data_IF_258748379920
#
_entry.id   IF_258748379920
#
_cell.length_a   1.000
_cell.length_b   1.000
_cell.length_c   1.000
_cell.angle_alpha   90.00
_cell.angle_beta   90.00
_cell.angle_gamma   90.00
#
_symmetry.space_group_name_H-M   'P 1'
#
loop_
_entity.id
_entity.type
_entity.pdbx_description
1 polymer ?
#
# COMPACT_ATOMS: atom_id res chain seq x y z
N UNK A 1 5.12 -11.18 -24.13
CA UNK A 1 4.36 -10.04 -24.52
C UNK A 1 3.80 -9.63 -26.03
N UNK A 2 3.13 -9.73 -26.27
CA UNK A 2 2.39 -9.30 -27.39
C UNK A 2 1.47 -8.28 -27.38
N UNK A 3 1.03 -7.78 -28.71
CA UNK A 3 0.49 -6.39 -28.90
C UNK A 3 -0.72 -6.49 -29.24
N UNK A 4 -2.13 -5.91 -29.66
CA UNK A 4 -3.03 -5.65 -30.54
C UNK A 4 -2.65 -4.90 -31.87
N UNK A 5 -3.34 -4.87 -32.71
CA UNK A 5 -3.36 -3.87 -33.96
C UNK A 5 -4.57 -3.44 -34.39
N UNK A 6 -4.58 -2.76 -35.43
CA UNK A 6 -5.64 -1.96 -35.59
C UNK A 6 -6.81 -2.64 -36.51
N UNK A 7 -6.16 -4.17 -37.10
CA UNK A 7 -7.22 -4.96 -37.82
C UNK A 7 -7.80 -5.90 -36.44
N UNK A 8 -7.28 -5.91 -35.33
CA UNK A 8 -7.59 -6.37 -34.05
C UNK A 8 -8.57 -5.41 -33.55
N UNK A 9 -8.62 -4.34 -33.39
CA UNK A 9 -9.31 -2.85 -33.08
C UNK A 9 -10.90 -2.98 -33.67
N UNK A 10 -10.63 -2.66 -34.98
CA UNK A 10 -11.89 -3.12 -36.00
C UNK A 10 -12.55 -4.02 -35.68
N UNK A 11 -12.28 -5.43 -35.62
CA UNK A 11 -12.75 -6.45 -35.28
C UNK A 11 -13.77 -6.64 -33.58
N UNK A 12 -12.80 -6.14 -32.77
CA UNK A 12 -13.06 -5.76 -31.65
C UNK A 12 -14.61 -4.69 -31.63
N UNK A 13 -14.41 -3.46 -32.34
CA UNK A 13 -15.66 -2.58 -32.82
C UNK A 13 -16.51 -3.14 -33.32
N UNK A 14 -17.21 -4.25 -33.91
CA UNK A 14 -18.27 -5.44 -34.38
C UNK A 14 -18.85 -5.50 -33.40
N UNK A 15 -18.40 -5.74 -32.11
CA UNK A 15 -19.12 -6.52 -31.43
C UNK A 15 -19.68 -5.07 -30.24
N UNK A 16 -19.36 -4.08 -30.38
CA UNK A 16 -19.64 -3.05 -29.23
C UNK A 16 -21.03 -3.20 -29.11
N UNK A 17 -22.10 -3.09 -30.03
CA UNK A 17 -23.33 -3.25 -30.06
C UNK A 17 -23.90 -3.95 -29.25
N UNK A 18 -23.02 -4.94 -28.89
CA UNK A 18 -23.41 -6.44 -28.20
C UNK A 18 -23.08 -6.36 -26.95
N UNK A 19 -21.87 -5.54 -26.53
CA UNK A 19 -21.56 -5.87 -25.01
C UNK A 19 -22.34 -5.27 -24.22
N UNK A 20 -22.55 -5.51 -23.09
CA UNK A 20 -23.30 -5.26 -21.58
C UNK A 20 -22.77 -4.05 -21.52
N UNK A 21 -21.75 -3.60 -21.34
CA UNK A 21 -20.91 -2.10 -21.11
C UNK A 21 -21.86 -1.08 -21.90
N UNK A 22 -21.91 -1.14 -23.11
CA UNK A 22 -21.68 -0.32 -24.00
C UNK A 22 -23.91 -0.08 -24.31
N UNK A 23 -24.24 -1.05 -23.86
CA UNK A 23 -25.70 -1.58 -24.04
C UNK A 23 -26.49 -0.69 -22.51
N UNK A 24 -25.49 -0.20 -21.23
CA UNK A 24 -25.95 0.47 -20.58
C UNK A 24 -27.17 -0.64 -19.71
N UNK A 25 -26.44 -2.06 -19.48
CA UNK A 25 -27.23 -3.27 -19.05
C UNK A 25 -26.35 -3.05 -17.64
N UNK A 26 -24.82 -3.04 -17.38
CA UNK A 26 -24.64 -2.96 -16.68
C UNK A 26 -24.85 -1.35 -15.97
N UNK A 27 -25.58 -1.25 -14.80
CA UNK A 27 -25.34 -0.10 -14.16
C UNK A 27 -24.22 0.15 -13.07
N UNK A 28 -23.42 -0.51 -12.98
CA UNK A 28 -22.40 -0.90 -11.55
C UNK A 28 -21.05 0.12 -12.08
N UNK A 29 -20.52 0.39 -10.97
CA UNK A 29 -19.15 1.12 -11.39
C UNK A 29 -18.44 -0.43 -11.76
N UNK A 30 -17.25 -0.65 -12.75
CA UNK A 30 -17.03 -1.21 -13.18
C UNK A 30 -15.75 -1.80 -12.29
N UNK A 31 -14.78 -2.44 -12.47
CA UNK A 31 -13.14 -2.25 -11.28
C UNK A 31 -12.51 -1.66 -11.73
N UNK A 32 -11.90 -0.63 -10.95
CA UNK A 32 -11.11 0.47 -11.06
C UNK A 32 -10.05 -0.60 -11.49
N UNK A 33 -8.72 0.45 -12.22
CA UNK A 33 -7.78 0.04 -13.07
C UNK A 33 -7.78 -1.37 -13.73
N UNK A 34 -8.38 -1.96 -14.44
CA UNK A 34 -9.15 -2.68 -15.24
C UNK A 34 -9.60 -2.37 -16.75
N UNK A 35 -9.23 -1.61 -16.88
CA UNK A 35 -10.43 -1.05 -18.15
C UNK A 35 -10.07 -2.66 -19.31
N UNK A 36 -11.28 -2.32 -19.78
CA UNK A 36 -11.56 -3.69 -20.84
C UNK A 36 -10.56 -3.29 -22.14
N UNK A 37 -10.63 -4.26 -22.75
CA UNK A 37 -10.21 -4.05 -24.11
C UNK A 37 -10.64 -2.90 -25.21
N UNK A 38 -11.97 -2.49 -25.30
CA UNK A 38 -13.04 -2.00 -26.03
C UNK A 38 -12.94 -0.28 -25.00
N UNK A 39 -12.34 -0.57 -23.72
CA UNK A 39 -12.72 0.93 -23.23
C UNK A 39 -11.23 1.34 -23.30
N UNK A 40 -10.11 0.65 -23.54
CA UNK A 40 -8.93 0.85 -23.75
C UNK A 40 -8.48 1.48 -25.91
N UNK A 41 -9.31 0.92 -26.83
CA UNK A 41 -9.88 1.22 -28.13
C UNK A 41 -10.46 2.49 -27.98
N UNK A 42 -11.21 2.65 -27.22
CA UNK A 42 -12.04 3.82 -27.44
C UNK A 42 -11.50 5.07 -26.21
N UNK A 43 -10.98 4.82 -25.49
CA UNK A 43 -10.56 6.23 -24.71
C UNK A 43 -8.95 6.46 -25.23
N UNK A 44 -8.58 5.57 -25.65
CA UNK A 44 -7.20 5.77 -26.57
C UNK A 44 -6.91 5.33 -28.05
N UNK A 45 -8.00 5.57 -28.27
CA UNK A 45 -8.43 5.57 -30.06
C UNK A 45 -7.14 6.25 -30.73
N UNK A 46 -5.89 6.99 -30.61
CA UNK A 46 -5.01 7.62 -30.95
C UNK A 46 -3.86 6.34 -31.24
N UNK A 47 -3.96 5.42 -30.47
CA UNK A 47 -3.12 4.04 -30.20
C UNK A 47 -3.48 2.72 -31.12
N UNK A 48 -2.59 2.87 -32.16
CA UNK A 48 -2.63 1.85 -32.86
C UNK A 48 -2.43 0.68 -32.39
N UNK A 49 -1.74 0.25 -31.54
CA UNK A 49 -1.60 -0.93 -29.93
C UNK A 49 -1.98 -0.90 -29.02
N UNK A 50 -2.04 -1.94 -28.21
CA UNK A 50 -2.23 -2.09 -26.71
C UNK A 50 -1.53 -3.27 -26.50
N UNK A 51 -0.88 -3.03 -25.30
CA UNK A 51 0.01 -4.04 -24.83
C UNK A 51 -0.43 -5.39 -24.40
N UNK A 52 -0.27 -7.00 -24.69
CA UNK A 52 -1.02 -7.94 -23.79
C UNK A 52 0.31 -8.64 -23.30
N UNK A 53 -0.41 -9.07 -22.10
CA UNK A 53 0.76 -9.98 -21.10
C UNK A 53 0.19 -11.59 -21.50
N UNK A 54 1.52 -12.64 -21.38
CA UNK A 54 1.09 -13.90 -21.60
C UNK A 54 1.47 -14.34 -20.66
N UNK A 55 0.78 -15.11 -19.75
CA UNK A 55 1.49 -15.33 -18.64
C UNK A 55 0.69 -17.71 -18.33
N UNK A 56 2.12 -18.15 -18.25
CA UNK A 56 1.39 -19.82 -17.94
C UNK A 56 0.66 -19.73 -17.05
N UNK A 57 -0.41 -20.58 -16.62
CA UNK A 57 -0.89 -20.68 -15.25
C UNK A 57 -0.42 -21.70 -14.21
N UNK A 58 0.32 -22.31 -14.67
CA UNK A 58 1.31 -22.91 -13.73
C UNK A 58 2.37 -23.44 -14.62
N UNK A 59 3.38 -24.64 -14.25
CA UNK A 59 4.87 -25.53 -14.60
C UNK A 59 3.61 -26.63 -15.65
N UNK A 60 2.95 -27.07 -15.45
CA UNK A 60 2.37 -28.43 -16.13
C UNK A 60 1.20 -28.27 -16.79
N UNK A 61 0.66 -26.95 -16.89
CA UNK A 61 -0.76 -26.70 -17.53
C UNK A 61 -0.14 -26.09 -19.10
N UNK A 62 -1.11 -26.37 -20.58
CA UNK A 62 -1.48 -25.48 -21.25
C UNK A 62 -2.42 -24.53 -21.12
N UNK A 63 -2.32 -23.82 -20.45
CA UNK A 63 -3.68 -23.39 -19.98
C UNK A 63 -3.12 -21.45 -19.93
N UNK A 64 -2.90 -20.79 -20.58
CA UNK A 64 -2.24 -19.36 -20.88
C UNK A 64 -3.31 -18.09 -20.20
N UNK A 65 -2.73 -17.60 -19.19
CA UNK A 65 -3.51 -15.98 -19.19
C UNK A 65 -3.20 -15.36 -19.95
N UNK A 66 -4.18 -14.25 -20.53
CA UNK A 66 -4.36 -13.24 -21.21
C UNK A 66 -4.36 -11.86 -20.67
N UNK A 67 -3.52 -11.43 -19.96
CA UNK A 67 -3.75 -9.91 -19.37
C UNK A 67 -3.36 -8.69 -20.34
N UNK A 68 -4.42 -8.06 -20.04
CA UNK A 68 -4.26 -6.54 -20.87
C UNK A 68 -5.82 -7.04 -22.21
N UNK A 69 -6.38 -7.77 -21.88
CA UNK A 69 -7.39 -8.43 -23.31
C UNK A 69 -8.79 -8.94 -22.35
N UNK A 70 -9.07 -8.29 -21.30
CA UNK A 70 -10.00 -8.46 -20.68
C UNK A 70 -11.46 -7.66 -21.55
N UNK A 71 -12.47 -8.40 -21.64
CA UNK A 71 -13.40 -8.09 -22.71
C UNK A 71 -14.62 -8.69 -21.98
N UNK A 72 -16.24 -7.83 -22.64
CA UNK A 72 -17.09 -8.13 -22.22
C UNK A 72 -18.14 -8.61 -23.90
N UNK A 73 -17.18 -8.67 -24.75
CA UNK A 73 -17.58 -8.64 -26.06
C UNK A 73 -18.40 -10.13 -26.50
N UNK A 74 -19.29 -10.35 -27.63
CA UNK A 74 -19.42 -11.88 -27.76
C UNK A 74 -18.01 -12.91 -28.25
N UNK A 75 -18.52 -13.96 -27.49
CA UNK A 75 -17.17 -14.79 -27.82
C UNK A 75 -16.79 -15.14 -29.08
N UNK A 76 -17.48 -15.07 -30.00
CA UNK A 76 -17.40 -15.40 -31.34
C UNK A 76 -16.61 -13.99 -31.61
N UNK A 77 -16.67 -12.83 -31.40
CA UNK A 77 -15.76 -11.68 -31.58
C UNK A 77 -14.33 -11.67 -30.63
N UNK A 78 -14.64 -12.29 -29.62
CA UNK A 78 -13.00 -12.29 -28.82
C UNK A 78 -12.21 -12.80 -29.99
N UNK A 79 -12.85 -14.44 -30.12
CA UNK A 79 -12.02 -15.81 -30.50
C UNK A 79 -11.00 -14.90 -32.22
N UNK A 80 -12.15 -14.23 -33.17
CA UNK A 80 -12.01 -13.98 -34.30
C UNK A 80 -10.70 -12.71 -33.91
N UNK A 81 -11.07 -11.63 -32.75
CA UNK A 81 -9.97 -10.97 -33.12
C UNK A 81 -8.64 -11.19 -31.72
N UNK A 82 -8.59 -12.47 -31.37
CA UNK A 82 -7.78 -12.89 -30.51
C UNK A 82 -6.48 -13.86 -31.70
N UNK A 83 -7.21 -14.56 -32.41
CA UNK A 83 -6.15 -15.19 -33.84
C UNK A 83 -5.85 -13.86 -34.23
N UNK A 84 -5.69 -12.79 -34.39
CA UNK A 84 -5.23 -11.90 -35.24
C UNK A 84 -4.13 -10.83 -34.41
N UNK A 85 -3.99 -11.50 -32.90
CA UNK A 85 -3.18 -11.15 -32.29
C UNK A 85 -1.42 -11.66 -32.21
N UNK A 86 -0.34 -11.21 -32.58
CA UNK A 86 0.82 -12.30 -33.15
C UNK A 86 1.17 -13.23 -31.77
N UNK A 87 1.27 -14.51 -32.29
CA UNK A 87 1.13 -15.56 -31.58
C UNK A 87 0.22 -16.63 -31.30
N UNK A 88 -1.49 -15.69 -31.49
CA UNK A 88 -2.74 -16.62 -30.96
C UNK A 88 -3.39 -17.17 -32.11
N UNK A 89 -2.60 -17.21 -33.12
CA UNK A 89 -2.96 -17.48 -35.00
C UNK A 89 -4.10 -19.00 -34.58
N UNK A 90 -3.52 -19.99 -33.61
CA UNK A 90 -3.97 -21.21 -33.28
C UNK A 90 -4.27 -21.29 -32.20
N UNK A 91 -4.90 -20.29 -31.44
CA UNK A 91 -5.25 -20.34 -29.87
C UNK A 91 -6.99 -20.90 -30.19
N UNK A 92 -7.09 -21.59 -29.01
CA UNK A 92 -8.56 -22.11 -28.15
C UNK A 92 -8.96 -21.82 -26.84
N UNK A 93 -9.65 -21.28 -27.29
CA UNK A 93 -10.16 -20.31 -25.85
C UNK A 93 -11.16 -21.43 -25.12
N UNK A 94 -10.45 -21.91 -23.57
CA UNK A 94 -11.00 -22.29 -22.57
C UNK A 94 -12.10 -21.45 -21.97
N UNK A 95 -11.91 -20.07 -21.42
CA UNK A 95 -12.79 -19.54 -21.49
C UNK A 95 -13.14 -17.99 -21.79
N UNK A 96 -14.24 -17.90 -22.71
CA UNK A 96 -14.33 -16.45 -22.99
C UNK A 96 -14.05 -15.30 -21.38
N UNK A 97 -13.70 -13.89 -22.15
CA UNK A 97 -14.20 -12.76 -21.09
C UNK A 97 -15.32 -12.41 -21.00
N UNK A 98 -15.45 -12.02 -19.38
CA UNK A 98 -17.00 -11.61 -19.08
C UNK A 98 -17.03 -10.42 -18.71
N UNK A 99 -18.36 -9.86 -18.35
CA UNK A 99 -18.44 -8.47 -17.51
C UNK A 99 -18.82 -9.33 -16.07
N UNK A 100 -18.42 -8.61 -15.31
CA UNK A 100 -18.56 -8.33 -14.08
C UNK A 100 -19.64 -7.28 -13.38
N UNK A 101 -20.45 -7.40 -12.63
CA UNK A 101 -21.12 -6.33 -12.44
C UNK A 101 -20.93 -6.46 -10.60
N UNK A 102 -20.60 -5.63 -9.65
CA UNK A 102 -20.18 -5.99 -7.94
C UNK A 102 -21.28 -5.18 -7.26
N UNK A 103 -22.21 -6.22 -6.48
CA UNK A 103 -22.88 -5.63 -5.24
C UNK A 103 -22.15 -5.27 -3.89
N UNK A 104 -22.33 -4.13 -3.55
CA UNK A 104 -21.68 -3.83 -2.27
C UNK A 104 -22.62 -3.72 -1.30
N UNK A 105 -22.35 -3.28 0.07
CA UNK A 105 -22.93 -2.48 0.79
C UNK A 105 -22.18 -1.40 1.35
N UNK A 106 -22.35 0.17 1.72
CA UNK A 106 -22.05 0.51 2.06
C UNK A 106 -20.83 0.73 3.93
N UNK A 107 -19.69 0.83 3.29
CA UNK A 107 -19.06 0.46 4.69
C UNK A 107 -18.89 1.36 5.76
N UNK A 108 -19.98 2.49 5.92
CA UNK A 108 -19.99 3.21 6.85
C UNK A 108 -21.03 2.39 7.96
N UNK A 109 -21.65 1.59 7.03
CA UNK A 109 -22.50 0.60 8.58
C UNK A 109 -21.67 -0.31 9.01
N UNK A 110 -20.64 -0.45 9.28
CA UNK A 110 -19.43 -1.10 9.98
C UNK A 110 -18.33 -0.44 11.12
N UNK A 111 -18.25 -0.96 12.17
CA UNK A 111 -17.39 -0.78 13.16
C UNK A 111 -15.88 -0.70 12.12
N UNK A 112 -14.92 0.30 13.20
CA UNK A 112 -13.71 0.05 13.01
C UNK A 112 -12.87 -1.65 12.99
N UNK A 113 -13.92 -2.35 13.78
CA UNK A 113 -13.36 -4.17 13.72
C UNK A 113 -13.92 -4.52 12.70
N UNK A 114 -14.47 -3.60 11.55
CA UNK A 114 -15.31 -4.54 10.45
C UNK A 114 -16.59 -5.21 10.64
N UNK A 115 -16.95 -5.30 12.03
CA UNK A 115 -18.13 -5.76 12.35
C UNK A 115 -19.33 -4.72 11.64
N UNK A 116 -20.43 -5.62 11.28
CA UNK A 116 -21.45 -4.68 10.82
C UNK A 116 -22.32 -4.02 12.29
N UNK A 117 -22.75 -2.73 12.31
CA UNK A 117 -23.41 -1.83 13.40
C UNK A 117 -24.72 -2.70 13.70
N UNK A 118 -25.37 -2.94 12.42
CA UNK A 118 -26.89 -3.78 12.71
C UNK A 118 -27.41 -5.32 13.14
N UNK A 119 -26.00 -5.82 12.96
CA UNK A 119 -26.09 -6.98 13.53
C UNK A 119 -24.77 -7.74 13.96
N UNK A 120 -24.40 -7.81 15.32
CA UNK A 120 -23.78 -8.52 16.04
C UNK A 120 -22.92 -9.53 15.76
N UNK A 121 -21.92 -9.92 15.84
CA UNK A 121 -21.36 -10.94 15.09
C UNK A 121 -21.15 -11.06 13.42
N UNK A 122 -21.58 -10.35 12.67
CA UNK A 122 -21.76 -10.49 11.65
C UNK A 122 -20.41 -9.44 11.08
N UNK A 123 -19.46 -10.18 10.30
CA UNK A 123 -18.15 -8.88 9.96
C UNK A 123 -18.35 -9.25 8.13
N UNK A 124 -17.62 -8.10 7.81
CA UNK A 124 -18.12 -7.68 5.94
C UNK A 124 -16.30 -7.33 5.88
N UNK A 125 -15.74 -8.09 4.53
CA UNK A 125 -14.91 -7.76 4.12
C UNK A 125 -14.60 -8.16 2.42
N UNK A 126 -13.90 -7.41 2.18
CA UNK A 126 -13.38 -7.32 0.33
C UNK A 126 -13.83 -6.88 -0.07
N UNK A 127 -14.89 -7.20 -1.69
CA UNK A 127 -15.64 -6.67 -2.76
C UNK A 127 -16.77 -6.12 -1.92
N UNK A 128 -17.65 -6.92 -0.91
CA UNK A 128 -18.37 -6.39 -0.10
C UNK A 128 -18.73 -5.23 0.56
N UNK A 129 -17.47 -4.47 0.52
CA UNK A 129 -16.90 -3.32 1.43
C UNK A 129 -16.70 -2.37 0.28
N UNK A 130 -17.31 -2.77 -0.86
CA UNK A 130 -16.95 -2.04 -2.01
C UNK A 130 -15.46 -2.02 -2.50
N UNK A 131 -14.73 -3.23 -2.01
CA UNK A 131 -13.43 -3.06 -2.67
C UNK A 131 -12.77 -4.24 -3.87
N UNK A 132 -12.03 -3.88 -4.51
CA UNK A 132 -11.68 -4.88 -6.19
C UNK A 132 -10.66 -5.29 -6.30
N UNK A 133 -9.39 -4.46 -5.12
CA UNK A 133 -8.13 -5.38 -5.06
C UNK A 133 -7.83 -6.53 -4.04
N UNK A 134 -7.27 -7.33 -4.37
CA UNK A 134 -6.28 -8.87 -3.52
C UNK A 134 -5.59 -7.99 -2.45
N UNK A 135 -5.46 -7.43 -2.17
CA UNK A 135 -4.81 -6.53 -1.17
C UNK A 135 -5.47 -6.09 -0.43
N UNK A 136 -6.45 -5.41 -0.50
CA UNK A 136 -7.69 -4.26 0.37
C UNK A 136 -8.16 -5.74 0.74
N UNK A 137 -8.82 -7.36 -0.29
CA UNK A 137 -10.05 -7.94 0.59
C UNK A 137 -9.04 -9.18 1.52
N UNK A 138 -7.57 -9.29 1.31
CA UNK A 138 -6.71 -10.12 2.16
C UNK A 138 -6.48 -9.24 3.85
N UNK A 139 -6.36 -7.73 3.30
CA UNK A 139 -5.74 -6.97 5.06
C UNK A 139 -7.50 -6.88 5.66
N UNK A 140 -8.42 -6.75 4.62
CA UNK A 140 -9.72 -6.41 5.89
C UNK A 140 -9.87 -7.93 6.52
N UNK A 141 -10.01 -9.05 5.53
CA UNK A 141 -10.32 -10.40 6.01
C UNK A 141 -9.26 -10.83 7.28
N UNK A 142 -8.18 -10.19 7.50
CA UNK A 142 -7.77 -10.33 8.23
C UNK A 142 -7.56 -9.47 9.50
N UNK A 143 -7.84 -8.57 9.46
CA UNK A 143 -8.19 -7.27 10.74
C UNK A 143 -10.03 -8.71 11.53
N UNK A 144 -11.16 -8.44 10.18
CA UNK A 144 -12.25 -8.73 10.27
C UNK A 144 -11.87 -10.27 11.30
N UNK A 145 -11.03 -11.32 10.93
CA UNK A 145 -10.73 -12.42 11.39
C UNK A 145 -10.41 -12.27 12.64
N UNK A 146 -9.13 -11.24 12.95
CA UNK A 146 -8.87 -11.40 13.87
C UNK A 146 -9.97 -10.97 15.26
N UNK A 147 -10.90 -9.88 15.06
CA UNK A 147 -11.83 -9.30 15.56
C UNK A 147 -12.95 -10.48 16.23
N UNK A 148 -12.99 -11.27 14.94
CA UNK A 148 -13.98 -11.69 15.14
C UNK A 148 -13.51 -12.63 16.50
N UNK A 149 -12.30 -13.25 16.20
CA UNK A 149 -11.83 -14.48 17.52
C UNK A 149 -11.53 -13.69 18.87
N UNK A 150 -11.56 -12.71 18.48
CA UNK A 150 -11.32 -11.65 19.74
C UNK A 150 -12.44 -11.56 20.83
N UNK A 151 -13.62 -10.86 19.59
CA UNK A 151 -15.17 -11.15 20.35
C UNK A 151 -15.76 -12.54 20.64
N UNK A 152 -14.98 -13.46 20.36
CA UNK A 152 -15.84 -14.47 21.10
C UNK A 152 -15.14 -14.97 21.88
N UNK A 153 -14.06 -14.53 22.28
CA UNK A 153 -13.22 -14.81 23.76
C UNK A 153 -13.75 -13.66 24.56
N UNK A 154 -14.47 -12.76 24.23
CA UNK A 154 -15.09 -11.45 24.83
C UNK A 154 -13.41 -10.68 25.14
N UNK A 155 -12.47 -10.34 24.37
CA UNK A 155 -11.34 -9.93 24.40
C UNK A 155 -11.95 -8.25 23.86
N UNK A 156 -10.82 -7.41 24.01
CA UNK A 156 -10.91 -6.20 23.70
C UNK A 156 -10.21 -6.11 22.34
N UNK A 157 -11.11 -5.23 21.65
CA UNK A 157 -11.01 -5.33 19.87
C UNK A 157 -9.52 -4.63 19.16
N UNK A 158 -8.94 -5.52 18.19
CA UNK A 158 -8.01 -5.29 17.60
C UNK A 158 -7.92 -4.10 16.91
N UNK A 159 -7.78 -2.64 16.93
CA UNK A 159 -7.81 -1.35 15.63
C UNK A 159 -6.35 -0.95 15.68
N UNK A 160 -5.64 -0.89 14.15
CA UNK A 160 -5.00 -0.27 13.98
C UNK A 160 -5.10 1.26 13.48
N UNK A 161 -4.27 2.74 14.06
CA UNK A 161 -4.47 3.79 13.46
C UNK A 161 -3.99 4.28 12.69
N UNK A 162 -4.42 4.92 11.68
CA UNK A 162 -4.04 5.27 10.36
C UNK A 162 -2.34 5.98 10.39
N UNK A 163 -2.05 6.04 11.66
CA UNK A 163 -0.50 6.17 11.95
C UNK A 163 0.36 5.40 12.03
N UNK A 164 -0.50 3.80 12.37
CA UNK A 164 0.39 2.79 12.68
C UNK A 164 0.28 1.84 11.58
N UNK A 165 -0.89 1.45 10.35
CA UNK A 165 -0.93 0.92 9.33
C UNK A 165 -1.26 1.51 8.69
N UNK A 166 -0.96 1.03 6.94
CA UNK A 166 -1.97 1.38 5.35
C UNK A 166 -3.32 0.40 5.78
N UNK A 167 -3.09 -0.70 6.55
CA UNK A 167 -4.75 -1.49 6.76
C UNK A 167 -5.36 -0.18 7.93
N UNK A 168 -4.94 0.44 8.63
CA UNK A 168 -5.53 1.23 9.55
C UNK A 168 -5.94 2.38 8.43
N UNK A 169 -5.38 2.82 7.45
CA UNK A 169 -5.73 3.89 6.81
C UNK A 169 -7.25 3.54 5.70
N UNK A 170 -6.79 2.61 4.91
CA UNK A 170 -8.24 1.53 4.47
C UNK A 170 -8.78 1.38 5.62
N UNK A 171 -9.17 0.93 6.53
CA UNK A 171 -10.57 0.80 7.32
C UNK A 171 -11.16 2.05 7.71
N UNK A 172 -10.64 3.03 8.46
CA UNK A 172 -11.07 4.37 8.27
C UNK A 172 -11.51 4.97 7.51
N UNK A 173 -11.01 5.11 5.91
CA UNK A 173 -11.13 5.44 4.93
C UNK A 173 -12.74 5.01 4.83
N UNK A 174 -13.24 3.58 4.42
CA UNK A 174 -14.06 3.34 4.41
C UNK A 174 -15.15 3.45 5.12
N UNK A 175 -14.90 3.62 6.40
CA UNK A 175 -15.94 3.36 7.75
C UNK A 175 -16.40 4.75 7.75
N UNK A 176 -15.78 5.84 7.52
CA UNK A 176 -15.65 7.29 7.55
C UNK A 176 -16.43 7.93 6.60
N UNK A 177 -15.57 7.74 5.40
CA UNK A 177 -16.17 8.03 4.11
C UNK A 177 -16.97 7.45 3.10
N UNK A 178 -16.81 6.18 3.49
CA UNK A 178 -18.19 5.58 2.06
C UNK A 178 -17.21 5.02 0.97
N UNK A 179 -17.83 4.76 0.25
CA UNK A 179 -17.47 4.54 -1.12
C UNK A 179 -18.88 4.70 -2.24
N UNK A 180 -17.97 5.66 -3.32
CA UNK A 180 -18.60 5.97 -4.27
C UNK A 180 -18.30 5.33 -5.67
N UNK A 181 -17.14 5.05 -5.58
CA UNK A 181 -16.33 4.39 -6.40
C UNK A 181 -15.16 3.42 -6.13
N UNK A 182 -15.04 1.63 -6.53
CA UNK A 182 -14.58 0.82 -5.81
C UNK A 182 -13.30 1.41 -5.24
N UNK A 183 -12.90 1.17 -4.32
CA UNK A 183 -11.98 1.92 -3.03
C UNK A 183 -10.33 1.08 -3.59
N UNK A 184 -9.33 1.95 -3.60
CA UNK A 184 -8.51 1.42 -4.35
C UNK A 184 -6.99 1.93 -3.36
N UNK A 185 -5.95 1.38 -2.34
CA UNK A 185 -5.47 1.96 -1.89
C UNK A 185 -4.18 2.65 -2.67
N UNK A 186 -3.82 3.56 -2.17
CA UNK A 186 -2.39 4.22 -2.90
C UNK A 186 -1.81 5.11 -1.74
N UNK A 187 -0.32 5.00 -1.55
CA UNK A 187 0.34 6.04 -0.42
C UNK A 187 -0.03 7.24 -0.56
N UNK A 188 -0.68 7.32 -1.63
CA UNK A 188 -1.53 9.25 -1.44
C UNK A 188 -2.54 9.26 -0.10
N UNK A 189 -3.21 8.39 0.23
CA UNK A 189 -4.20 8.35 1.25
C UNK A 189 -3.34 8.22 2.16
N UNK A 190 -2.13 8.04 2.55
CA UNK A 190 -1.93 7.73 4.04
C UNK A 190 -1.42 9.56 3.86
N UNK A 191 -1.76 10.28 5.16
CA UNK A 191 -1.09 11.55 5.99
C UNK A 191 0.16 11.29 6.42
N UNK A 192 0.96 9.94 6.90
CA UNK A 192 1.85 9.43 8.09
C UNK A 192 2.72 9.23 7.13
N UNK A 193 3.11 8.80 5.52
CA UNK A 193 3.83 8.37 5.17
C UNK A 193 5.19 7.88 5.43
N UNK A 194 6.02 8.80 6.75
CA UNK A 194 6.88 8.80 6.96
C UNK A 194 7.17 7.93 7.93
N UNK A 195 6.03 7.99 8.82
CA UNK A 195 5.68 6.34 9.62
C UNK A 195 5.35 5.04 9.64
N UNK A 196 4.69 4.91 7.99
CA UNK A 196 4.42 4.00 7.20
C UNK A 196 5.24 3.74 5.79
N UNK A 197 6.29 3.63 6.60
CA UNK A 197 7.05 2.43 5.62
C UNK A 197 7.49 1.27 5.45
N UNK A 198 7.60 0.56 4.27
CA UNK A 198 7.65 -0.46 4.22
C UNK A 198 8.51 -1.54 4.63
N UNK A 199 10.02 -0.38 5.13
CA UNK A 199 11.16 -0.65 5.34
C UNK A 199 11.19 -1.14 7.25
N UNK A 200 9.59 -0.33 8.17
CA UNK A 200 9.84 -0.24 9.38
C UNK A 200 8.71 -1.20 9.84
N UNK A 201 8.25 -2.00 8.97
CA UNK A 201 6.90 -2.49 9.03
C UNK A 201 6.68 -3.53 10.15
N UNK A 202 7.80 -4.46 10.25
CA UNK A 202 8.30 -5.35 11.36
C UNK A 202 8.27 -4.94 12.80
N UNK A 203 9.08 -3.22 12.49
CA UNK A 203 8.90 -2.58 14.38
C UNK A 203 7.63 -2.27 14.60
N UNK A 204 7.18 -1.80 13.61
CA UNK A 204 5.46 -1.52 13.90
C UNK A 204 5.02 -2.13 14.57
N UNK A 205 4.77 -3.86 14.03
CA UNK A 205 3.53 -4.43 14.07
C UNK A 205 4.04 -6.06 14.41
N UNK A 206 5.46 -5.94 14.08
CA UNK A 206 5.68 -7.46 14.87
C UNK A 206 5.13 -7.93 16.53
N UNK A 207 5.35 -6.80 17.42
CA UNK A 207 5.26 -7.09 18.57
C UNK A 207 3.16 -6.95 18.77
N UNK A 208 2.51 -6.26 18.20
CA UNK A 208 1.49 -6.25 17.96
C UNK A 208 0.80 -7.86 17.80
N UNK A 209 1.54 -8.72 16.33
CA UNK A 209 1.04 -9.43 15.99
C UNK A 209 1.66 -10.69 17.22
N UNK A 210 2.50 -10.56 18.01
CA UNK A 210 2.99 -11.63 18.52
C UNK A 210 1.98 -11.22 20.09
N UNK A 211 1.42 -10.63 20.36
CA UNK A 211 0.57 -10.13 21.31
C UNK A 211 -0.75 -11.14 21.06
N UNK A 212 -1.13 -11.28 19.83
CA UNK A 212 -2.48 -11.78 19.10
C UNK A 212 -1.94 -13.11 19.11
N UNK A 213 -1.00 -13.39 18.98
CA UNK A 213 -1.09 -15.27 18.80
C UNK A 213 -0.77 -15.27 17.24
N UNK A 214 -0.54 -14.38 16.68
CA UNK A 214 -0.23 -14.78 14.79
C UNK A 214 1.22 -15.01 14.90
N UNK A 215 2.12 -13.95 15.81
CA UNK A 215 3.90 -14.52 15.39
C UNK A 215 4.22 -15.54 16.63
N UNK A 216 5.03 -16.19 16.01
CA UNK A 216 5.71 -17.30 16.70
C UNK A 216 7.12 -16.17 17.77
N UNK A 217 7.71 -16.80 18.21
CA UNK A 217 8.76 -16.22 19.22
C UNK A 217 10.28 -15.88 18.57
N UNK A 218 10.18 -16.97 17.77
CA UNK A 218 11.76 -16.75 16.78
C UNK A 218 11.39 -15.33 16.33
N UNK A 219 10.24 -15.63 15.85
CA UNK A 219 10.04 -13.64 15.00
C UNK A 219 10.61 -12.47 15.91
N UNK A 220 10.09 -12.82 17.00
CA UNK A 220 9.87 -11.45 18.07
C UNK A 220 11.61 -11.51 18.62
N UNK A 221 12.27 -12.58 18.81
CA UNK A 221 13.53 -12.93 19.05
C UNK A 221 14.58 -11.78 17.74
N UNK A 222 14.31 -12.70 16.73
CA UNK A 222 15.04 -11.77 15.18
C UNK A 222 14.45 -10.09 15.57
N UNK A 223 12.77 -9.60 15.82
CA UNK A 223 12.84 -8.06 15.90
C UNK A 223 13.57 -7.56 17.00
N UNK A 224 13.97 -8.22 18.43
CA UNK A 224 14.72 -7.49 19.63
C UNK A 224 16.30 -7.32 19.38
N UNK A 225 16.40 -8.93 18.79
CA UNK A 225 17.83 -8.56 17.75
C UNK A 225 18.14 -7.08 17.46
N UNK A 226 17.73 -7.12 16.09
CA UNK A 226 17.49 -5.99 15.28
C UNK A 226 17.29 -4.67 15.64
N UNK A 227 16.19 -4.57 16.65
CA UNK A 227 16.28 -3.04 17.58
C UNK A 227 17.31 -2.81 18.21
N UNK A 228 17.89 -3.73 18.87
CA UNK A 228 18.98 -3.62 20.03
C UNK A 228 20.34 -2.98 19.07
N UNK A 229 20.53 -4.13 18.16
CA UNK A 229 21.54 -3.63 17.24
C UNK A 229 21.60 -2.15 16.50
N UNK A 230 20.37 -1.77 16.35
CA UNK A 230 19.66 -0.21 15.90
C UNK A 230 20.17 0.57 16.69
N UNK A 231 19.98 0.59 18.15
CA UNK A 231 20.26 1.25 19.13
C UNK A 231 21.43 1.51 19.32
N UNK A 232 22.46 0.36 19.21
CA UNK A 232 23.73 0.29 19.57
C UNK A 232 24.46 1.05 18.21
N UNK A 233 23.87 1.10 16.93
CA UNK A 233 24.16 2.26 15.74
C UNK A 233 24.03 3.71 15.93
N UNK A 234 22.65 3.70 16.65
CA UNK A 234 22.79 5.34 16.70
C UNK A 234 23.73 5.83 17.80
N UNK A 235 23.58 4.87 18.94
CA UNK A 235 24.48 5.40 20.10
C UNK A 235 26.35 5.55 19.68
N UNK A 236 26.66 4.70 18.54
CA UNK A 236 27.77 4.58 18.23
C UNK A 236 28.05 5.93 17.22
N UNK A 237 27.25 6.39 15.93
CA UNK A 237 27.11 7.27 15.36
C UNK A 237 26.57 8.93 16.20
N UNK A 238 26.30 8.72 17.00
CA UNK A 238 26.16 9.67 18.19
C UNK A 238 27.69 10.24 19.09
N UNK A 239 27.99 9.42 19.42
CA UNK A 239 29.60 9.69 20.12
C UNK A 239 30.59 9.64 19.35
N UNK A 240 30.40 8.99 18.05
CA UNK A 240 31.68 9.04 16.99
C UNK A 240 31.59 10.45 16.00
N UNK A 241 32.71 11.17 15.78
CA UNK A 241 33.04 12.38 15.23
C UNK A 241 34.21 11.90 13.64
N UNK A 242 33.66 12.43 12.76
CA UNK A 242 34.88 12.58 12.08
C UNK A 242 35.85 13.54 11.58
N UNK A 243 37.19 13.43 11.26
CA UNK A 243 38.16 14.37 11.24
C UNK A 243 38.05 15.03 9.63
N UNK A 244 38.91 15.92 9.50
CA UNK A 244 38.41 16.80 8.15
C UNK A 244 39.13 16.17 7.47
N UNK A 245 40.03 15.89 7.83
CA UNK A 245 41.47 14.97 6.53
C UNK A 245 40.58 13.98 5.86
N UNK A 246 39.90 13.09 6.79
CA UNK A 246 39.33 11.80 6.36
C UNK A 246 38.05 12.20 5.61
N UNK A 247 37.42 12.87 5.96
CA UNK A 247 35.62 13.27 5.38
C UNK A 247 35.79 13.96 4.25
N UNK A 248 36.50 15.34 4.48
CA UNK A 248 37.01 16.17 3.58
C UNK A 248 36.73 15.86 1.91
N UNK A 249 37.53 14.80 1.40
CA UNK A 249 36.95 14.30 -0.12
C UNK A 249 35.84 13.83 -0.24
N UNK A 250 35.51 13.27 0.72
CA UNK A 250 34.16 12.29 0.05
C UNK A 250 33.42 13.77 0.25
N UNK A 251 33.07 14.82 1.13
CA UNK A 251 32.01 15.89 1.23
C UNK A 251 32.52 16.36 -0.19
N UNK A 252 33.62 16.66 -0.59
CA UNK A 252 33.54 17.21 -1.81
C UNK A 252 33.33 16.52 -3.14
N UNK A 253 33.16 15.15 -3.14
CA UNK A 253 32.56 14.38 -4.20
C UNK A 253 31.57 14.22 -4.47
N UNK A 254 31.17 14.78 -3.19
CA UNK A 254 29.30 14.82 -3.26
C UNK A 254 28.78 16.54 -3.47
N UNK A 255 29.47 17.70 -3.69
CA UNK A 255 28.98 18.29 -3.77
C UNK A 255 28.88 19.25 -2.50
N UNK A 256 29.78 18.54 -1.13
CA UNK A 256 29.02 19.00 0.45
C UNK A 256 29.94 19.79 0.89
N UNK A 257 29.27 20.82 1.64
CA UNK A 257 30.32 21.83 2.67
C UNK A 257 31.26 20.86 3.06
N UNK A 258 32.51 21.20 3.28
CA UNK A 258 33.68 21.06 4.09
C UNK A 258 33.52 20.97 5.52
N UNK A 259 34.07 20.85 6.28
CA UNK A 259 33.96 21.04 8.06
C UNK A 259 35.51 21.16 8.19
N UNK A 260 35.35 22.12 9.24
CA UNK A 260 36.92 22.92 9.69
C UNK A 260 37.72 22.16 10.90
N UNK A 261 36.62 21.43 11.37
CA UNK A 261 37.01 21.11 12.80
C UNK A 261 36.29 19.20 12.90
N UNK A 262 36.34 18.79 13.83
CA UNK A 262 35.84 17.74 14.31
C UNK A 262 34.93 17.27 14.63
N UNK A 263 33.53 17.18 13.41
CA UNK A 263 32.25 16.99 13.51
C UNK A 263 31.60 15.63 13.78
N UNK A 264 30.59 15.72 14.77
CA UNK A 264 29.37 14.39 15.04
C UNK A 264 29.04 14.02 13.59
N UNK A 265 28.85 12.14 13.66
CA UNK A 265 29.09 11.56 12.33
C UNK A 265 27.10 11.53 12.15
N UNK A 266 26.71 12.18 13.24
CA UNK A 266 25.20 12.37 12.71
C UNK A 266 24.49 13.74 12.33
N UNK A 267 25.25 14.68 12.64
CA UNK A 267 25.54 15.91 11.74
C UNK A 267 25.52 15.90 10.45
N UNK A 268 26.73 14.86 10.03
CA UNK A 268 27.00 14.88 8.60
C UNK A 268 25.91 13.98 7.70
N UNK A 269 25.78 12.70 8.89
CA UNK A 269 24.50 11.75 7.93
C UNK A 269 23.00 13.09 7.68
N UNK A 270 22.87 13.68 8.43
CA UNK A 270 21.85 14.94 8.65
C UNK A 270 21.94 15.30 6.78
N UNK A 271 22.90 15.58 6.10
CA UNK A 271 23.06 16.18 5.07
C UNK A 271 21.98 15.88 3.65
N UNK A 272 21.89 16.39 2.99
CA UNK A 272 20.90 15.43 2.10
C UNK A 272 21.92 14.91 0.96
N UNK A 273 22.87 15.13 0.49
CA UNK A 273 23.90 14.38 -0.49
C UNK A 273 24.49 13.40 0.58
N UNK A 274 24.63 13.20 1.64
CA UNK A 274 24.89 12.15 2.13
C UNK A 274 24.32 10.81 2.15
N UNK A 275 24.78 9.84 2.20
CA UNK A 275 24.20 8.06 2.01
C UNK A 275 24.98 7.14 3.02
N UNK A 276 24.66 6.12 3.44
CA UNK A 276 25.38 5.39 4.32
C UNK A 276 26.50 4.62 3.54
N UNK A 277 26.45 4.47 2.52
CA UNK A 277 27.60 4.19 1.68
C UNK A 277 28.41 5.40 1.60
N UNK A 278 28.50 6.48 1.72
CA UNK A 278 29.24 7.60 1.86
C UNK A 278 30.13 7.58 3.36
N UNK A 279 29.48 6.88 4.21
CA UNK A 279 30.43 7.08 5.53
C UNK A 279 30.54 5.72 5.57
N UNK A 280 30.50 4.69 4.92
CA UNK A 280 30.78 3.60 5.25
C UNK A 280 32.51 2.86 5.22
N UNK A 281 32.75 3.85 4.01
CA UNK A 281 34.36 4.09 4.25
C UNK A 281 35.33 4.43 5.25
N UNK A 282 34.67 5.25 6.40
CA UNK A 282 35.54 5.58 7.24
C UNK A 282 36.16 4.80 8.36
N UNK A 283 37.29 4.86 8.72
CA UNK A 283 38.24 3.51 9.66
C UNK A 283 36.96 3.63 10.66
N UNK A 284 36.47 4.33 11.85
CA UNK A 284 36.12 3.99 12.76
C UNK A 284 34.33 3.65 12.29
N UNK A 285 34.00 3.64 11.47
CA UNK A 285 32.38 2.87 11.17
C UNK A 285 33.15 1.41 10.59
N UNK A 286 34.14 0.98 9.63
CA UNK A 286 34.33 -0.51 9.32
C UNK A 286 34.78 -0.98 10.82
N UNK A 287 35.87 -0.41 11.48
CA UNK A 287 36.14 -1.10 13.04
C UNK A 287 34.85 -1.41 13.64
N UNK A 288 34.06 -0.40 13.60
CA UNK A 288 32.72 -0.65 14.80
C UNK A 288 31.90 -1.92 13.67
N UNK A 289 32.00 -2.02 12.79
CA UNK A 289 30.85 -3.19 11.53
C UNK A 289 31.91 -4.42 11.78
N UNK A 290 33.05 -4.39 12.21
CA UNK A 290 34.04 -5.72 12.94
C UNK A 290 33.83 -6.20 13.63
N UNK A 291 33.64 -5.51 14.55
CA UNK A 291 32.98 -5.62 16.19
C UNK A 291 31.86 -5.91 16.10
N UNK A 292 30.82 -5.94 15.88
CA UNK A 292 29.80 -5.72 15.79
C UNK A 292 28.95 -6.68 15.05
N UNK A 293 29.36 -6.83 14.00
CA UNK A 293 28.33 -7.71 12.63
C UNK A 293 27.73 -6.73 11.79
N UNK A 294 27.30 -7.14 10.58
CA UNK A 294 26.71 -6.25 9.77
C UNK A 294 25.12 -6.66 9.50
N UNK A 295 24.46 -6.32 10.01
CA UNK A 295 22.67 -5.92 9.41
C UNK A 295 22.70 -4.97 8.86
N UNK A 296 22.27 -5.24 7.30
CA UNK A 296 22.01 -4.06 6.54
C UNK A 296 20.73 -3.54 6.88
N UNK A 297 19.61 -4.48 6.92
CA UNK A 297 18.48 -3.82 7.48
C UNK A 297 18.06 -3.08 8.76
N UNK A 298 19.11 -3.45 9.68
CA UNK A 298 19.17 -2.41 10.96
C UNK A 298 20.38 -1.23 11.14
N UNK A 299 21.25 -1.40 9.81
CA UNK A 299 22.22 0.29 9.31
C UNK A 299 21.34 0.87 8.29
N UNK A 300 20.34 0.33 7.96
CA UNK A 300 19.60 1.26 6.92
C UNK A 300 18.52 1.93 7.76
N UNK A 301 18.20 1.20 8.91
CA UNK A 301 16.68 1.85 10.01
C UNK A 301 17.52 3.01 10.65
N UNK A 302 18.73 2.60 11.22
CA UNK A 302 19.33 3.54 12.29
C UNK A 302 19.68 4.86 11.35
N UNK A 303 20.62 4.55 9.79
CA UNK A 303 20.52 6.01 9.31
C UNK A 303 19.46 6.76 8.67
N UNK A 304 18.30 6.23 8.31
CA UNK A 304 17.07 6.51 8.22
C UNK A 304 16.31 7.55 9.25
N UNK A 305 16.51 6.75 10.74
CA UNK A 305 15.92 7.22 11.79
C UNK A 305 16.94 8.63 11.91
N UNK A 306 18.02 8.51 11.77
CA UNK A 306 19.09 9.80 12.23
C UNK A 306 18.51 11.27 11.02
N UNK A 307 18.75 10.47 10.12
CA UNK A 307 18.86 11.52 8.83
C UNK A 307 16.99 12.15 8.58
N UNK A 308 16.30 11.26 9.00
CA UNK A 308 14.68 12.15 8.92
C UNK A 308 14.53 12.25 10.53
N UNK A 309 15.05 12.21 11.41
CA UNK A 309 14.92 12.37 13.00
C UNK A 309 13.62 13.10 13.26
N UNK A 310 14.01 14.89 12.88
CA UNK A 310 13.21 16.09 13.09
C UNK A 310 11.80 15.98 12.26
N UNK A 311 12.28 15.15 11.42
CA UNK A 311 10.70 15.37 10.35
C UNK A 311 9.86 14.12 10.99
N UNK A 312 10.00 12.86 11.59
CA UNK A 312 9.84 11.58 12.19
C UNK A 312 8.92 11.93 13.45
N UNK A 313 9.65 13.00 14.07
CA UNK A 313 9.08 13.48 15.11
C UNK A 313 7.85 14.41 15.25
N UNK A 314 8.44 15.34 14.67
CA UNK A 314 7.10 15.80 14.25
C UNK A 314 5.72 15.63 13.70
N UNK A 315 5.94 14.85 12.91
CA UNK A 315 4.55 13.60 12.73
C UNK A 315 4.12 13.12 13.23
N UNK A 316 5.15 11.85 14.24
CA UNK A 316 4.28 11.91 15.86
C UNK A 316 3.71 12.72 16.68
N UNK A 317 4.16 13.49 16.92
CA UNK A 317 4.05 14.75 17.56
C UNK A 317 2.25 15.24 17.01
N UNK A 318 2.21 14.92 15.70
CA UNK A 318 0.74 14.95 14.63
C UNK A 318 -0.11 14.12 15.02
N UNK A 319 0.60 12.93 14.98
CA UNK A 319 -0.45 12.05 14.85
C UNK A 319 -0.89 12.28 16.00
N UNK A 320 -0.27 12.25 17.62
CA UNK A 320 -0.59 12.06 18.45
C UNK A 320 -1.66 13.45 19.14
N UNK A 321 -1.44 14.29 18.78
CA UNK A 321 -2.40 15.35 18.39
C UNK A 321 -4.01 15.30 18.19
N UNK A 322 -3.70 14.50 17.13
CA UNK A 322 -5.16 13.91 16.03
C UNK A 322 -5.75 12.33 17.28
N UNK A 323 -5.09 12.00 17.48
CA UNK A 323 -5.67 10.59 18.29
C UNK A 323 -6.22 11.05 19.37
N UNK A 324 -6.05 12.41 19.99
CA UNK A 324 -6.48 12.98 21.33
C UNK A 324 -7.63 13.76 20.89
N UNK A 325 -7.93 14.08 19.74
CA UNK A 325 -8.85 14.75 19.33
C UNK A 325 -9.78 13.89 18.96
N UNK A 326 -9.60 12.67 18.25
CA UNK A 326 -10.50 12.04 17.70
C UNK A 326 -11.24 11.08 18.79
N UNK A 327 -10.70 10.98 19.88
CA UNK A 327 -11.17 10.70 21.22
C UNK A 327 -12.11 11.59 21.41
N UNK A 328 -12.33 12.45 21.26
CA UNK A 328 -13.43 13.54 22.06
C UNK A 328 -14.43 13.10 22.04
N UNK A 329 -15.51 12.46 22.67
CA UNK A 329 -17.00 12.19 22.00
C UNK A 329 -17.63 13.43 22.00
N UNK A 330 -18.60 13.66 20.87
CA UNK A 330 -19.31 14.72 21.15
C UNK A 330 -20.74 14.21 21.76
N UNK A 331 -21.27 15.02 22.65
CA UNK A 331 -23.06 14.80 22.96
C UNK A 331 -23.73 14.74 21.83
N UNK A 332 -24.38 13.50 21.94
CA UNK A 332 -25.67 13.05 20.94
C UNK A 332 -26.75 14.17 20.86
N UNK A 333 -26.83 14.85 22.09
CA UNK A 333 -27.67 16.25 22.00
C UNK A 333 -27.01 17.67 21.35
N UNK A 334 -25.52 17.19 20.55
CA UNK A 334 -24.84 18.94 20.16
C UNK A 334 -25.65 18.86 19.50
N UNK A 335 -26.07 20.67 19.61
CA UNK A 335 -26.35 21.64 18.62
C UNK A 335 -25.85 22.23 17.26
N UNK A 336 -25.87 21.46 16.30
CA UNK A 336 -24.51 21.79 15.37
C UNK A 336 -24.65 23.09 15.03
N UNK A 337 -26.07 23.70 14.96
CA UNK A 337 -26.63 24.53 14.44
C UNK A 337 -26.62 26.31 14.92
N UNK A 338 -26.12 25.93 16.23
CA UNK A 338 -25.96 26.51 17.41
C UNK A 338 -23.98 27.52 16.79
N UNK A 339 -23.57 26.40 16.31
CA UNK A 339 -22.17 27.14 15.76
C UNK A 339 -21.95 27.79 14.62
N UNK A 340 -21.70 29.26 14.42
CA UNK A 340 -21.69 30.12 13.78
C UNK A 340 -20.19 29.99 12.97
N UNK A 341 -19.02 28.93 13.15
CA UNK A 341 -18.38 29.08 12.40
C UNK A 341 -18.59 27.77 11.65
N UNK A 342 -19.30 26.98 11.49
CA UNK A 342 -19.60 25.81 10.54
C UNK A 342 -20.15 26.17 9.65
N UNK A 343 -20.17 26.13 8.54
CA UNK A 343 -20.68 26.63 6.91
C UNK A 343 -22.43 25.80 7.03
N UNK A 344 -23.34 26.27 5.97
CA UNK A 344 -24.14 25.54 6.18
C UNK A 344 -24.64 24.01 5.49
N UNK A 345 -22.94 23.63 5.06
CA UNK A 345 -23.14 22.41 4.33
C UNK A 345 -22.59 21.40 5.59
N UNK A 346 -21.49 21.81 6.70
CA UNK A 346 -21.26 21.19 7.47
C UNK A 346 -22.67 21.05 8.95
N UNK A 347 -23.55 21.75 8.82
CA UNK A 347 -24.69 21.64 9.41
C UNK A 347 -25.53 20.88 9.85
#
# INVERSE_FOLDING_TARGET
ITYTSDEVHDILRTGFEKSPMFQGRIQGLGPRYCPSIEDKITRFADKNRHQIFVEPEGWETCEIYVNGFSTSLPEEVQMEALRKVPGFENAKMFRPGYAIEYDFFQPTQLKHTLETKLVKGLYFAGQINGTTGYEEAGCQGLMAGINACLSSQNKEPFILNRSEAYIGVLIDDLITKGTDEPYRMFTSRAEYRILLRQDNADIRLTQKGYDLGLVKQDRLDRLNEKLSYIEKLIAFFNTTSAIPEEINPILESLNSSKISQKTKLTKIMSRPQISYGSIEKLISVQEFLKENGTDTEAIEQAFIQIKYSGYISREKDNAEKITRLENISIPEDFEYTKLASLSSEAK
#
